data_IF_933597938059
#
_entry.id   IF_933597938059
#
_cell.length_a   1.000
_cell.length_b   1.000
_cell.length_c   1.000
_cell.angle_alpha   90.00
_cell.angle_beta   90.00
_cell.angle_gamma   90.00
#
_symmetry.space_group_name_H-M   'P 1'
#
loop_
_entity.id
_entity.type
_entity.pdbx_description
1 polymer ?
#
# COMPACT_ATOMS: atom_id res chain seq x y z
N UNK A 1 -8.87 -16.21 -20.67
CA UNK A 1 -8.87 -15.84 -22.06
C UNK A 1 -8.95 -14.48 -22.33
N UNK A 2 -7.83 -13.55 -22.28
CA UNK A 2 -7.90 -12.10 -22.24
C UNK A 2 -8.37 -11.47 -23.73
N UNK A 3 -9.13 -11.14 -23.88
CA UNK A 3 -9.72 -10.58 -25.12
C UNK A 3 -8.37 -9.57 -25.25
N UNK A 4 -7.32 -9.31 -26.73
CA UNK A 4 -6.95 -8.55 -27.04
C UNK A 4 -7.61 -6.91 -27.08
N UNK A 5 -6.49 -5.86 -26.66
CA UNK A 5 -6.97 -4.99 -26.36
C UNK A 5 -7.86 -3.96 -27.75
N UNK A 6 -9.03 -3.92 -27.76
CA UNK A 6 -10.01 -3.43 -29.06
C UNK A 6 -9.83 -1.86 -28.36
N UNK A 7 -10.81 -1.31 -29.31
CA UNK A 7 -10.67 0.54 -29.05
C UNK A 7 -11.11 0.95 -28.31
N UNK A 8 -10.80 0.61 -27.40
CA UNK A 8 -12.06 0.73 -26.10
C UNK A 8 -11.22 1.96 -24.38
N UNK A 9 -10.29 2.12 -25.32
CA UNK A 9 -9.31 3.46 -24.55
C UNK A 9 -8.77 1.95 -23.53
N UNK A 10 -8.94 1.18 -23.19
CA UNK A 10 -7.92 0.25 -21.77
C UNK A 10 -6.67 -0.16 -22.73
N UNK A 11 -5.30 0.35 -22.06
CA UNK A 11 -4.29 -0.29 -21.95
C UNK A 11 -3.99 -1.48 -20.75
N UNK A 12 -3.18 -2.44 -21.51
CA UNK A 12 -2.67 -3.26 -20.43
C UNK A 12 -1.33 -3.73 -20.36
N UNK A 13 -0.13 -3.39 -19.59
CA UNK A 13 1.14 -3.68 -20.04
C UNK A 13 1.76 -4.94 -18.44
N UNK A 14 2.25 -5.77 -18.84
CA UNK A 14 2.80 -6.52 -18.34
C UNK A 14 4.05 -6.18 -17.90
N UNK A 15 5.06 -6.62 -17.19
CA UNK A 15 6.53 -6.00 -16.72
C UNK A 15 6.91 -6.80 -15.42
N UNK A 16 8.50 -7.07 -15.10
CA UNK A 16 8.65 -7.35 -14.36
C UNK A 16 10.33 -6.71 -13.66
N UNK A 17 9.70 -6.41 -12.38
CA UNK A 17 10.59 -5.48 -11.82
C UNK A 17 11.33 -5.80 -10.44
N UNK A 18 12.89 -5.98 -10.51
CA UNK A 18 13.38 -6.58 -9.50
C UNK A 18 13.20 -8.04 -9.06
N UNK A 19 12.12 -8.99 -10.13
CA UNK A 19 12.08 -10.13 -10.28
C UNK A 19 10.96 -10.38 -9.76
N UNK A 20 9.86 -9.34 -10.00
CA UNK A 20 8.88 -9.32 -8.72
C UNK A 20 7.43 -8.95 -10.51
N UNK A 21 6.66 -9.87 -10.76
CA UNK A 21 5.31 -9.85 -12.15
C UNK A 21 4.47 -7.85 -11.52
N UNK A 22 4.59 -7.46 -11.94
CA UNK A 22 4.05 -6.49 -12.28
C UNK A 22 2.94 -6.05 -13.29
N UNK A 23 1.84 -5.92 -12.81
CA UNK A 23 0.58 -5.70 -14.17
C UNK A 23 -0.12 -4.15 -14.25
N UNK A 24 -0.05 -3.49 -14.73
CA UNK A 24 -0.98 -1.80 -15.23
C UNK A 24 -1.94 -2.37 -16.15
N UNK A 25 -3.14 -1.89 -15.85
CA UNK A 25 -4.37 -1.72 -16.83
C UNK A 25 -4.53 0.15 -16.33
N UNK A 26 -4.78 1.11 -17.25
CA UNK A 26 -4.64 2.06 -17.65
C UNK A 26 -6.18 2.28 -18.86
N UNK A 27 -7.30 2.91 -17.90
CA UNK A 27 -8.21 3.53 -18.38
C UNK A 27 -8.29 4.80 -18.49
N UNK A 28 -8.07 4.82 -20.12
CA UNK A 28 -7.98 6.33 -20.68
C UNK A 28 -9.50 6.96 -20.36
N UNK A 29 -10.26 5.92 -21.39
CA UNK A 29 -11.70 6.64 -21.56
C UNK A 29 -12.96 6.36 -20.41
N UNK A 30 -14.18 7.10 -20.73
CA UNK A 30 -15.37 6.69 -20.21
C UNK A 30 -15.95 5.29 -20.51
N UNK A 31 -16.07 5.08 -21.77
CA UNK A 31 -16.31 3.87 -22.21
C UNK A 31 -15.24 2.80 -21.86
N UNK A 32 -14.30 2.66 -21.68
CA UNK A 32 -13.34 1.77 -20.67
C UNK A 32 -13.55 1.79 -19.57
N UNK A 33 -14.06 3.04 -18.56
CA UNK A 33 -14.38 2.84 -18.01
C UNK A 33 -15.68 2.28 -17.46
N UNK A 34 -16.30 2.40 -18.08
CA UNK A 34 -17.68 1.72 -18.35
C UNK A 34 -17.93 0.39 -18.25
N UNK A 35 -16.86 -0.23 -19.10
CA UNK A 35 -16.70 -2.03 -19.45
C UNK A 35 -16.09 -2.68 -18.67
N UNK A 36 -15.54 -2.15 -17.77
CA UNK A 36 -14.40 -2.48 -16.31
C UNK A 36 -15.31 -1.88 -14.77
N UNK A 37 -16.17 -1.18 -15.38
CA UNK A 37 -16.90 -0.46 -13.98
C UNK A 37 -15.84 -0.15 -13.12
N UNK A 38 -14.84 0.59 -13.58
CA UNK A 38 -13.82 1.27 -12.97
C UNK A 38 -13.60 2.88 -13.53
N UNK A 39 -13.13 3.60 -12.35
CA UNK A 39 -12.75 4.95 -12.59
C UNK A 39 -11.55 4.87 -13.65
N UNK A 40 -11.45 6.30 -14.67
CA UNK A 40 -10.06 6.63 -15.53
C UNK A 40 -8.75 6.56 -14.50
N UNK A 41 -8.12 6.00 -15.54
CA UNK A 41 -7.01 5.99 -14.65
C UNK A 41 -6.38 4.95 -14.51
N UNK A 42 -4.70 4.55 -13.81
CA UNK A 42 -4.25 3.78 -13.57
C UNK A 42 -4.40 2.68 -12.51
N UNK A 43 -4.08 1.48 -12.63
CA UNK A 43 -4.36 0.42 -11.96
C UNK A 43 -2.99 -0.82 -12.05
N UNK A 44 -2.48 -0.57 -10.95
CA UNK A 44 -1.14 -1.18 -11.26
C UNK A 44 -1.51 -2.68 -9.64
N UNK A 45 -1.25 -3.26 -10.39
CA UNK A 45 -0.89 -5.11 -9.30
C UNK A 45 0.40 -5.52 -9.34
N UNK A 46 0.84 -5.73 -8.24
CA UNK A 46 2.03 -5.51 -7.91
C UNK A 46 2.16 -7.30 -7.09
N UNK A 47 2.50 -8.42 -7.70
CA UNK A 47 2.68 -9.79 -7.40
C UNK A 47 3.34 -10.19 -5.81
N UNK A 48 2.97 -10.25 -5.01
CA UNK A 48 4.23 -10.63 -3.47
C UNK A 48 4.67 -12.03 -3.54
N UNK A 49 3.60 -12.62 -4.12
CA UNK A 49 3.13 -14.43 -3.71
C UNK A 49 2.75 -14.04 -1.85
N UNK A 50 2.86 -15.00 -1.37
CA UNK A 50 1.83 -14.85 0.01
C UNK A 50 2.75 -13.79 1.06
N UNK A 51 2.06 -13.29 1.50
CA UNK A 51 2.69 -11.74 1.99
C UNK A 51 2.75 -12.21 3.81
N UNK A 52 2.13 -13.47 4.30
CA UNK A 52 2.76 -14.26 5.30
C UNK A 52 3.55 -15.47 5.09
N UNK A 53 4.20 -15.44 4.40
CA UNK A 53 5.51 -16.89 3.73
C UNK A 53 6.91 -16.37 4.79
N UNK A 54 7.51 -16.85 5.00
CA UNK A 54 8.92 -16.27 5.61
C UNK A 54 9.69 -16.58 4.72
N UNK A 55 9.52 -17.28 3.51
CA UNK A 55 10.74 -16.49 2.25
C UNK A 55 10.50 -15.54 1.65
N UNK A 56 9.77 -14.80 1.64
CA UNK A 56 9.44 -13.20 1.22
C UNK A 56 10.99 -12.15 0.83
N UNK A 57 11.40 -12.04 -0.04
CA UNK A 57 12.11 -11.25 -0.15
C UNK A 57 11.58 -9.89 -0.31
N UNK A 58 11.81 -9.36 1.28
CA UNK A 58 11.33 -8.02 1.80
C UNK A 58 11.40 -6.94 0.79
N UNK A 59 12.96 -6.80 0.54
CA UNK A 59 13.96 -6.03 0.08
C UNK A 59 13.70 -5.53 -1.33
N UNK A 60 13.33 -6.52 -2.49
CA UNK A 60 13.02 -6.42 -3.82
C UNK A 60 11.68 -6.41 -4.05
N UNK A 61 10.46 -6.66 -2.88
CA UNK A 61 9.61 -6.01 -3.20
C UNK A 61 9.19 -4.51 -2.78
N UNK A 62 9.84 -4.26 -2.14
CA UNK A 62 10.49 -2.89 -1.11
C UNK A 62 10.59 -1.89 -2.59
N UNK A 63 11.88 -2.24 -3.18
CA UNK A 63 12.62 -1.67 -4.33
C UNK A 63 11.41 -1.80 -5.51
N UNK A 64 10.87 -2.77 -6.15
CA UNK A 64 9.39 -3.28 -6.94
C UNK A 64 8.52 -1.73 -6.29
N UNK A 65 7.75 -1.78 -5.22
CA UNK A 65 6.64 -0.92 -4.87
C UNK A 65 7.64 0.62 -4.97
N UNK A 66 8.73 0.10 -4.75
CA UNK A 66 9.27 2.05 -4.88
C UNK A 66 9.45 2.63 -5.83
N UNK A 67 9.75 1.95 -6.80
CA UNK A 67 9.81 1.83 -8.25
C UNK A 67 8.34 2.51 -8.93
N UNK A 68 7.44 1.80 -8.85
CA UNK A 68 6.09 2.09 -8.90
C UNK A 68 5.51 3.48 -8.33
N UNK A 69 6.18 3.44 -7.03
CA UNK A 69 5.02 4.81 -6.46
C UNK A 69 6.12 6.10 -7.11
N UNK A 70 7.40 5.41 -7.27
CA UNK A 70 8.28 7.24 -8.20
C UNK A 70 7.53 6.87 -9.31
N UNK A 71 6.94 6.10 -10.01
CA UNK A 71 6.64 6.01 -11.02
C UNK A 71 5.00 7.64 -11.35
N UNK A 72 3.98 7.18 -10.59
CA UNK A 72 3.09 7.68 -10.28
C UNK A 72 3.23 8.97 -9.38
N UNK A 73 4.39 8.86 -8.58
CA UNK A 73 4.41 10.07 -7.34
C UNK A 73 5.19 11.19 -8.10
N UNK A 74 5.89 10.81 -9.09
CA UNK A 74 7.22 11.70 -9.87
C UNK A 74 6.69 13.11 -10.39
N UNK A 75 5.33 12.88 -10.60
CA UNK A 75 4.32 14.51 -11.28
C UNK A 75 4.47 15.10 -10.11
N UNK A 76 4.67 14.88 -8.91
CA UNK A 76 4.18 15.89 -7.99
C UNK A 76 5.46 16.68 -7.21
N UNK A 77 6.51 15.99 -8.06
CA UNK A 77 7.71 16.60 -7.52
C UNK A 77 7.90 17.67 -7.10
N UNK A 78 8.57 18.59 -5.56
CA UNK A 78 8.36 19.71 -5.13
C UNK A 78 7.29 20.35 -4.90
N UNK A 79 5.93 19.58 -4.85
CA UNK A 79 5.06 19.49 -3.70
C UNK A 79 5.14 19.63 -2.71
N UNK A 80 3.82 19.25 -1.77
CA UNK A 80 3.48 18.73 -0.22
C UNK A 80 2.66 17.44 -0.67
N UNK A 81 3.38 16.51 -0.20
CA UNK A 81 2.87 14.98 0.02
C UNK A 81 1.98 15.64 1.38
N UNK A 82 0.84 14.88 1.16
CA UNK A 82 -0.11 13.87 2.51
C UNK A 82 0.11 12.25 2.28
N UNK A 83 0.45 11.89 3.73
CA UNK A 83 0.38 10.36 3.75
C UNK A 83 -0.50 9.98 4.71
N UNK A 84 -1.83 9.52 4.26
CA UNK A 84 -3.11 9.09 5.14
C UNK A 84 -3.50 7.37 5.08
N UNK A 85 -3.11 7.15 6.25
CA UNK A 85 -3.29 5.32 6.52
C UNK A 85 -5.11 5.43 7.26
N UNK A 86 -5.90 4.79 5.98
CA UNK A 86 -6.77 4.72 6.54
C UNK A 86 -7.38 3.01 7.36
N UNK A 87 -7.95 3.07 8.39
CA UNK A 87 -8.49 1.79 8.92
C UNK A 87 -8.29 1.97 10.44
N UNK A 88 -8.75 0.55 11.39
CA UNK A 88 -8.86 0.95 12.72
C UNK A 88 -7.36 -0.51 13.17
N UNK A 89 -6.72 0.20 13.66
CA UNK A 89 -5.70 -0.66 14.59
C UNK A 89 -6.27 -1.59 15.54
N UNK A 90 -7.53 -1.36 16.38
CA UNK A 90 -7.80 -2.68 16.90
C UNK A 90 -8.16 -4.03 15.88
N UNK A 91 -8.85 -3.74 14.54
CA UNK A 91 -8.66 -4.57 13.40
C UNK A 91 -7.67 -5.36 12.93
N UNK A 92 -7.11 -6.17 13.03
CA UNK A 92 -5.65 -6.74 12.14
C UNK A 92 -6.01 -6.72 10.76
N UNK A 93 -7.06 -7.51 10.29
CA UNK A 93 -7.38 -7.26 9.01
C UNK A 93 -7.22 -5.96 7.71
N UNK A 94 -7.52 -4.77 9.30
CA UNK A 94 -8.07 -3.33 8.86
C UNK A 94 -6.76 -2.25 10.04
N UNK A 95 -5.72 -3.09 10.28
CA UNK A 95 -4.18 -2.28 10.61
C UNK A 95 -3.44 -1.87 9.98
N UNK A 96 -3.39 -1.63 8.71
CA UNK A 96 -2.22 -1.60 7.33
C UNK A 96 -2.39 -0.10 7.61
N UNK A 97 -3.13 0.87 7.35
CA UNK A 97 -3.12 2.24 7.35
C UNK A 97 -2.32 2.51 7.93
N UNK A 98 -2.79 2.29 9.61
CA UNK A 98 -2.46 2.85 10.44
C UNK A 98 -0.77 2.26 11.09
N UNK A 99 -0.60 1.03 10.90
CA UNK A 99 0.93 0.44 10.55
C UNK A 99 1.80 1.32 10.17
N UNK A 100 1.36 1.16 8.80
CA UNK A 100 2.41 2.15 7.81
C UNK A 100 2.79 3.86 8.47
N UNK A 101 1.45 4.19 9.32
CA UNK A 101 2.00 5.60 9.44
C UNK A 101 2.82 5.68 10.67
N UNK A 102 2.38 4.45 11.79
CA UNK A 102 3.36 4.02 12.41
C UNK A 102 4.91 4.21 12.29
N UNK A 103 4.92 2.99 11.51
CA UNK A 103 6.38 3.10 10.86
C UNK A 103 7.46 4.37 10.07
N UNK A 104 6.06 5.13 9.41
CA UNK A 104 6.47 6.65 8.98
C UNK A 104 6.87 7.52 9.66
N UNK A 105 6.56 7.58 11.46
CA UNK A 105 6.92 8.51 12.02
C UNK A 105 7.69 9.66 12.17
N UNK A 106 6.82 10.49 11.50
CA UNK A 106 8.35 11.53 10.20
C UNK A 106 8.36 12.97 11.18
N UNK A 107 8.03 12.80 12.92
CA UNK A 107 8.85 13.54 13.46
C UNK A 107 10.55 13.79 13.74
N UNK A 108 10.96 12.27 13.90
CA UNK A 108 12.40 12.62 13.49
C UNK A 108 13.09 13.02 12.57
N UNK A 109 12.42 13.18 11.27
CA UNK A 109 13.01 13.31 10.06
C UNK A 109 12.49 15.14 10.11
N UNK A 110 11.90 15.65 10.57
CA UNK A 110 12.33 17.38 11.02
C UNK A 110 13.33 17.97 11.33
N UNK A 111 14.54 16.95 12.12
CA UNK A 111 15.87 17.25 12.12
C UNK A 111 17.04 16.99 11.16
N UNK A 112 16.20 16.00 10.00
CA UNK A 112 17.46 16.27 8.26
C UNK A 112 16.86 16.85 7.87
N UNK A 113 16.88 18.11 7.66
CA UNK A 113 16.21 18.91 6.64
C UNK A 113 17.46 19.17 5.69
N UNK A 114 18.58 18.24 5.44
CA UNK A 114 19.43 18.40 4.46
C UNK A 114 19.33 17.54 3.16
N UNK A 115 18.09 16.73 3.92
CA UNK A 115 18.36 15.47 2.66
C UNK A 115 17.05 15.95 1.21
N UNK A 116 18.21 15.65 0.18
CA UNK A 116 17.06 16.30 -1.07
C UNK A 116 15.83 15.35 -0.95
N UNK A 117 14.83 15.43 -1.00
CA UNK A 117 13.35 14.91 -1.08
C UNK A 117 13.01 15.20 -2.59
N UNK A 118 12.00 14.02 -3.03
CA UNK A 118 11.11 14.32 -3.82
C UNK A 118 10.20 15.39 -3.81
N UNK A 119 9.93 15.85 -2.30
CA UNK A 119 9.00 16.44 -2.13
C UNK A 119 9.24 17.67 -1.08
N UNK A 120 8.68 18.60 -1.31
CA UNK A 120 8.62 19.47 -0.75
C UNK A 120 8.58 19.41 1.01
N UNK A 121 7.36 18.96 1.09
CA UNK A 121 7.12 18.49 2.53
C UNK A 121 6.59 17.31 2.37
N UNK A 122 6.62 16.58 3.31
CA UNK A 122 6.05 15.31 3.89
C UNK A 122 5.00 15.30 5.23
N UNK A 123 3.50 15.19 5.39
CA UNK A 123 3.28 14.85 6.36
C UNK A 123 2.29 13.51 6.27
N UNK A 124 1.81 13.09 7.20
CA UNK A 124 1.47 11.74 7.50
C UNK A 124 0.34 11.81 8.64
N UNK A 125 -0.80 10.95 8.75
CA UNK A 125 -1.56 11.01 9.63
C UNK A 125 -2.54 10.00 9.37
N UNK A 126 -3.21 9.38 10.32
CA UNK A 126 -4.32 8.37 10.92
C UNK A 126 -5.49 9.14 11.06
N UNK A 127 -6.76 9.59 10.11
CA UNK A 127 -7.64 9.91 10.73
C UNK A 127 -8.67 9.46 11.85
N UNK A 128 -8.59 8.11 11.87
CA UNK A 128 -9.23 6.59 12.39
C UNK A 128 -10.07 6.61 11.90
N UNK A 129 -11.39 5.94 12.48
CA UNK A 129 -12.80 5.60 11.71
C UNK A 129 -13.81 6.79 12.40
N UNK A 130 -15.03 6.38 11.92
CA UNK A 130 -16.39 6.75 12.34
C UNK A 130 -17.07 5.89 13.53
N UNK A 131 -16.11 4.78 13.98
CA UNK A 131 -16.41 3.90 14.90
C UNK A 131 -15.83 4.23 15.94
N UNK A 132 -13.95 4.79 15.74
CA UNK A 132 -13.23 5.24 16.79
C UNK A 132 -13.40 6.90 17.60
N UNK A 133 -13.95 7.40 16.69
CA UNK A 133 -14.03 9.11 16.72
C UNK A 133 -15.33 9.55 16.44
N UNK A 134 -16.45 9.19 16.08
CA UNK A 134 -17.79 9.75 15.53
C UNK A 134 -17.14 11.09 14.73
N UNK A 135 -16.48 10.71 13.99
CA UNK A 135 -16.37 12.19 12.94
C UNK A 135 -16.35 11.64 11.91
N UNK A 136 -16.73 12.20 10.99
CA UNK A 136 -16.44 11.76 9.44
C UNK A 136 -14.98 12.04 8.84
N UNK A 137 -14.84 11.23 8.04
CA UNK A 137 -13.63 10.41 8.27
C UNK A 137 -13.08 11.77 6.37
N UNK A 138 -13.83 11.91 5.40
CA UNK A 138 -13.90 12.71 4.62
C UNK A 138 -13.53 13.85 5.06
N UNK A 139 -14.42 14.65 5.82
CA UNK A 139 -14.11 15.86 6.76
C UNK A 139 -12.86 16.13 7.46
N UNK A 140 -12.02 14.74 8.13
CA UNK A 140 -11.33 15.29 8.91
C UNK A 140 -9.95 15.47 7.45
N UNK A 141 -10.38 14.16 6.74
CA UNK A 141 -8.83 13.98 5.68
C UNK A 141 -8.92 15.91 5.01
N UNK A 142 -10.08 16.15 4.49
CA UNK A 142 -10.69 17.41 3.82
C UNK A 142 -9.80 18.77 4.52
N UNK A 143 -9.83 19.02 6.01
CA UNK A 143 -9.50 19.49 6.64
C UNK A 143 -7.76 19.76 6.89
N UNK A 144 -7.22 18.84 7.00
CA UNK A 144 -6.11 18.16 7.37
C UNK A 144 -4.88 18.67 5.96
N UNK A 145 -5.77 18.22 4.85
CA UNK A 145 -5.30 18.84 3.15
C UNK A 145 -5.26 20.44 3.69
N UNK A 146 -6.07 20.76 3.79
CA UNK A 146 -6.14 21.97 4.03
C UNK A 146 -5.05 23.16 4.59
N UNK A 147 -4.94 22.76 5.61
CA UNK A 147 -3.78 23.17 6.57
C UNK A 147 -2.42 22.81 6.45
N UNK A 148 -2.17 21.75 5.81
CA UNK A 148 -0.90 21.30 4.83
C UNK A 148 -0.76 21.99 3.91
N UNK A 149 -1.72 22.63 3.15
CA UNK A 149 -1.04 23.28 2.02
C UNK A 149 -1.06 21.67 0.96
N UNK A 150 -1.24 20.78 1.41
CA UNK A 150 -0.96 19.44 0.21
C UNK A 150 -1.42 19.64 -0.96
N UNK A 151 -0.84 19.17 -2.10
CA UNK A 151 -0.79 19.25 -3.43
C UNK A 151 -1.15 17.63 -4.01
N UNK A 152 -1.12 16.81 -3.01
CA UNK A 152 -0.81 15.35 -3.23
C UNK A 152 -1.12 14.60 -2.35
N UNK A 153 -2.32 13.61 -2.18
CA UNK A 153 -2.56 12.74 -1.02
C UNK A 153 -2.00 11.03 -1.85
N UNK A 154 -1.49 10.80 -0.86
CA UNK A 154 -1.00 9.24 -0.88
C UNK A 154 -1.92 8.51 0.32
N UNK A 155 -2.81 7.83 -0.13
CA UNK A 155 -4.04 7.05 0.92
C UNK A 155 -3.08 5.16 0.90
N UNK A 156 -3.20 4.90 2.11
CA UNK A 156 -3.01 3.61 2.34
C UNK A 156 -4.11 2.62 2.81
N UNK A 157 -4.77 1.70 2.67
CA UNK A 157 -6.06 1.20 2.84
C UNK A 157 -5.70 -0.28 2.76
N UNK A 158 -6.25 -1.14 3.91
CA UNK A 158 -6.50 -2.31 3.36
C UNK A 158 -7.97 -2.74 3.04
N UNK A 159 -7.73 -3.90 1.99
CA UNK A 159 -8.51 -3.97 0.81
C UNK A 159 -9.36 -5.41 1.33
N UNK A 160 -10.76 -5.16 0.28
CA UNK A 160 -11.52 -6.49 0.30
C UNK A 160 -11.17 -7.16 -1.41
N UNK A 161 -11.22 -8.40 -1.22
CA UNK A 161 -11.00 -9.03 -2.33
C UNK A 161 -11.98 -9.96 -2.63
N UNK A 162 -12.57 -10.04 -3.72
CA UNK A 162 -13.55 -11.29 -4.58
C UNK A 162 -12.86 -12.27 -4.87
N UNK A 163 -11.27 -12.36 -5.33
CA UNK A 163 -10.26 -12.79 -6.17
C UNK A 163 -9.48 -13.87 -4.90
N UNK A 164 -9.99 -15.08 -4.61
CA UNK A 164 -9.00 -15.81 -3.22
C UNK A 164 -7.25 -16.09 -3.65
N UNK A 165 -7.18 -15.54 -4.43
CA UNK A 165 -5.63 -15.65 -5.40
C UNK A 165 -4.75 -14.36 -5.43
N UNK A 166 -5.79 -13.06 -4.72
CA UNK A 166 -5.08 -11.57 -4.70
C UNK A 166 -5.53 -11.76 -3.32
N UNK A 167 -5.98 -12.64 -2.37
CA UNK A 167 -5.83 -12.17 -0.66
C UNK A 167 -4.54 -12.78 -0.41
N UNK A 168 -3.93 -11.82 0.71
CA UNK A 168 -2.51 -11.42 0.88
C UNK A 168 -1.06 -11.76 0.26
N UNK A 169 -1.66 -11.98 -1.64
CA UNK A 169 -0.61 -11.88 -2.39
C UNK A 169 -0.33 -11.01 -3.39
N UNK A 170 -0.74 -9.67 -2.89
CA UNK A 170 -0.47 -8.76 -4.33
C UNK A 170 -0.42 -7.27 -3.34
N UNK A 171 0.00 -6.40 -3.46
CA UNK A 171 0.16 -4.96 -3.56
C UNK A 171 -0.85 -4.06 -5.13
N UNK A 172 -1.59 -3.44 -4.19
CA UNK A 172 -2.19 -2.13 -5.63
C UNK A 172 -2.01 -1.50 -5.28
N UNK A 173 -1.87 -0.84 -6.14
CA UNK A 173 -1.67 1.15 -6.41
C UNK A 173 -2.80 1.48 -7.49
N UNK A 174 -3.61 2.30 -7.36
CA UNK A 174 -4.06 3.05 -8.25
C UNK A 174 -4.10 4.60 -8.45
N UNK A 175 -4.06 5.50 -9.51
CA UNK A 175 -4.33 6.54 -9.28
C UNK A 175 -5.61 7.37 -9.44
N UNK A 176 -6.49 6.47 -9.61
CA UNK A 176 -7.76 6.50 -9.69
C UNK A 176 -8.78 6.85 -8.58
N UNK A 177 -8.38 7.45 -7.52
CA UNK A 177 -9.17 7.99 -5.96
C UNK A 177 -8.51 6.56 -5.43
N UNK A 178 -9.47 6.49 -4.38
CA UNK A 178 -9.65 5.40 -3.20
C UNK A 178 -9.64 3.95 -4.09
N UNK A 179 -9.21 2.66 -3.38
CA UNK A 179 -9.80 1.64 -3.86
C UNK A 179 -11.19 0.91 -3.18
N UNK A 180 -11.25 -0.54 -3.42
CA UNK A 180 -12.38 -0.97 -2.00
C UNK A 180 -11.74 -0.99 -1.05
N UNK A 181 -12.35 -0.49 0.26
CA UNK A 181 -11.65 0.01 1.47
C UNK A 181 -12.64 -1.46 2.71
N UNK A 182 -11.87 -2.24 3.11
CA UNK A 182 -11.88 -3.36 4.23
C UNK A 182 -13.51 -2.88 4.40
N UNK A 183 -13.86 -1.46 4.98
CA UNK A 183 -15.62 -1.30 5.38
C UNK A 183 -15.72 -0.73 4.43
N UNK A 184 -16.64 -0.69 4.10
CA UNK A 184 -17.81 0.11 2.85
C UNK A 184 -18.59 0.95 3.24
N UNK A 185 -18.80 1.19 4.38
CA UNK A 185 -19.69 1.82 5.34
C UNK A 185 -20.36 3.07 4.52
N UNK A 186 -19.29 3.75 4.04
CA UNK A 186 -19.97 4.12 3.10
C UNK A 186 -18.55 5.09 1.93
N UNK A 187 -19.08 4.82 0.54
CA UNK A 187 -18.11 5.63 -0.31
C UNK A 187 -17.57 7.20 0.09
N UNK A 188 -16.31 7.04 0.68
CA UNK A 188 -15.31 8.43 0.64
C UNK A 188 -15.90 9.07 -0.83
N UNK A 189 -16.10 10.37 -1.01
CA UNK A 189 -16.09 10.87 -2.32
C UNK A 189 -14.95 11.52 -2.47
N UNK A 190 -13.97 10.78 -2.64
CA UNK A 190 -12.57 11.03 -2.80
C UNK A 190 -11.98 12.31 -4.01
N UNK A 191 -12.97 12.51 -5.35
CA UNK A 191 -13.06 13.48 -5.66
C UNK A 191 -13.51 15.15 -5.13
N UNK A 192 -14.16 14.84 -3.99
CA UNK A 192 -14.37 16.33 -3.40
C UNK A 192 -12.83 16.93 -2.74
N UNK A 193 -11.87 16.02 -2.68
CA UNK A 193 -10.89 16.50 -1.85
C UNK A 193 -10.16 17.66 -2.17
N UNK A 194 -10.54 17.86 -3.51
CA UNK A 194 -9.58 19.25 -4.26
C UNK A 194 -8.16 18.40 -4.72
N UNK A 195 -7.64 17.62 -4.33
CA UNK A 195 -6.31 17.30 -4.45
C UNK A 195 -6.33 16.17 -5.61
N UNK A 196 -4.97 15.40 -5.75
CA UNK A 196 -5.48 14.31 -6.56
C UNK A 196 -4.80 13.23 -5.41
N UNK A 197 -5.00 12.06 -5.61
CA UNK A 197 -5.87 10.87 -5.21
C UNK A 197 -4.80 9.79 -5.66
N UNK A 198 -3.87 9.36 -4.89
CA UNK A 198 -2.86 7.74 -5.15
C UNK A 198 -3.23 7.14 -4.46
N UNK A 199 -3.64 6.14 -4.47
CA UNK A 199 -4.07 4.55 -3.40
C UNK A 199 -3.01 3.41 -3.54
N UNK A 200 -2.85 3.04 -2.33
CA UNK A 200 -2.13 1.85 -2.27
C UNK A 200 -2.82 1.33 -1.59
N UNK A 201 -2.81 -0.31 -1.20
CA UNK A 201 -3.31 -1.27 -0.52
C UNK A 201 -3.33 -2.53 -0.92
N UNK A 202 -3.39 -3.67 0.12
CA UNK A 202 -3.30 -4.76 0.21
C UNK A 202 -4.61 -5.64 0.13
N UNK A 203 -4.88 -6.91 -0.44
CA UNK A 203 -6.39 -7.73 -0.15
C UNK A 203 -6.08 -8.28 1.39
N UNK A 204 -6.25 -7.69 1.80
CA UNK A 204 -6.48 -8.28 3.79
C UNK A 204 -7.87 -9.67 4.25
N UNK A 205 -8.74 -9.20 3.35
CA UNK A 205 -9.85 -9.88 3.37
C UNK A 205 -10.76 -10.20 1.90
N UNK A 206 -11.19 -11.17 2.23
CA UNK A 206 -12.25 -11.76 1.21
C UNK A 206 -14.20 -11.35 1.82
N UNK A 207 -14.77 -11.39 0.41
CA UNK A 207 -16.00 -11.20 0.63
C UNK A 207 -17.05 -12.79 1.13
N UNK A 208 -17.84 -12.48 1.50
CA UNK A 208 -18.82 -14.04 1.91
C UNK A 208 -18.96 -14.73 1.35
N UNK A 209 -19.52 -13.43 0.43
CA UNK A 209 -20.43 -13.87 -1.09
C UNK A 209 -19.48 -15.25 -2.32
N UNK A 210 -18.07 -14.56 -1.89
CA UNK A 210 -17.36 -15.51 -2.64
C UNK A 210 -17.30 -17.22 -2.35
N UNK A 211 -18.22 -17.46 -0.81
CA UNK A 211 -17.44 -18.76 -0.52
C UNK A 211 -19.52 -19.23 -0.70
N UNK A 212 -20.41 -18.45 -1.02
CA UNK A 212 -21.81 -18.22 -0.54
C UNK A 212 -22.29 -18.62 -1.92
N UNK A 213 -22.49 -19.86 -2.64
CA UNK A 213 -23.25 -19.82 -3.52
C UNK A 213 -24.80 -19.47 -3.75
N UNK A 214 -25.26 -19.29 -2.69
CA UNK A 214 -26.58 -18.51 -2.27
C UNK A 214 -27.22 -17.61 -2.93
N UNK A 215 -26.39 -16.69 -3.35
CA UNK A 215 -27.38 -15.15 -4.69
C UNK A 215 -27.48 -13.99 -3.19
N UNK A 216 -27.52 -14.30 -2.41
CA UNK A 216 -27.53 -13.49 -1.13
C UNK A 216 -25.93 -12.58 -0.67
N UNK A 217 -25.86 -11.54 -1.19
CA UNK A 217 -25.03 -10.52 -0.75
C UNK A 217 -25.00 -10.15 0.54
N UNK A 218 -23.78 -10.68 0.64
CA UNK A 218 -23.68 -10.33 2.55
C UNK A 218 -22.30 -9.14 2.25
N UNK A 219 -22.60 -8.12 3.46
CA UNK A 219 -21.41 -7.58 4.08
C UNK A 219 -20.14 -8.11 5.08
N UNK A 220 -20.42 -9.54 4.89
CA UNK A 220 -19.39 -9.97 6.15
C UNK A 220 -18.30 -10.44 5.01
N UNK A 221 -17.20 -10.34 5.88
CA UNK A 221 -15.81 -10.36 4.68
C UNK A 221 -15.19 -11.48 5.84
N UNK A 222 -13.81 -12.24 5.59
CA UNK A 222 -13.31 -12.82 6.40
C UNK A 222 -11.67 -12.44 5.78
N UNK A 223 -10.65 -12.79 6.57
CA UNK A 223 -9.39 -12.94 6.67
C UNK A 223 -8.50 -14.37 6.96
N UNK A 224 -7.43 -14.56 6.87
CA UNK A 224 -6.65 -15.32 6.68
C UNK A 224 -6.23 -15.75 8.39
N UNK A 225 -5.91 -16.45 8.87
CA UNK A 225 -5.23 -17.01 10.48
C UNK A 225 -3.81 -16.16 11.13
N UNK A 226 -3.30 -16.02 9.63
CA UNK A 226 -1.95 -15.45 9.06
C UNK A 226 -2.00 -13.92 8.85
N UNK A 227 -3.28 -12.88 8.72
CA UNK A 227 -3.49 -12.11 8.57
C UNK A 227 -2.24 -10.84 9.26
N UNK A 228 -1.98 -10.95 10.64
CA UNK A 228 -1.13 -10.38 10.83
C UNK A 228 0.07 -10.15 10.51
N UNK A 229 0.68 -11.76 10.02
CA UNK A 229 2.14 -11.57 9.00
C UNK A 229 2.08 -10.79 7.91
N UNK A 230 0.93 -11.02 7.32
CA UNK A 230 0.49 -10.20 5.92
C UNK A 230 0.43 -8.81 6.41
N UNK A 231 0.10 -8.42 7.26
CA UNK A 231 0.00 -6.64 7.39
C UNK A 231 0.99 -6.56 7.98
N UNK A 232 2.36 -6.91 9.25
CA UNK A 232 3.53 -6.81 8.82
C UNK A 232 4.27 -6.70 8.15
N UNK A 233 4.33 -7.66 7.22
CA UNK A 233 5.13 -7.41 5.87
C UNK A 233 4.73 -6.43 5.04
N UNK A 234 3.57 -6.51 4.55
CA UNK A 234 3.20 -5.27 3.96
C UNK A 234 3.58 -4.17 4.38
N UNK A 235 2.87 -3.72 5.63
CA UNK A 235 3.09 -2.42 5.96
C UNK A 235 4.62 -1.89 6.48
N UNK A 236 5.63 -3.46 6.05
CA UNK A 236 7.07 -2.67 6.22
C UNK A 236 7.76 -2.45 4.82
N UNK A 237 7.28 -3.03 4.00
CA UNK A 237 7.64 -3.39 2.16
C UNK A 237 6.86 -1.53 1.89
N UNK A 238 5.48 -1.50 2.42
CA UNK A 238 5.07 0.15 2.19
C UNK A 238 5.75 1.69 2.45
N UNK A 239 5.90 1.08 3.72
CA UNK A 239 6.70 1.96 4.70
C UNK A 239 8.05 2.36 3.90
N UNK A 240 8.96 1.24 3.71
CA UNK A 240 10.00 1.02 2.94
C UNK A 240 10.02 2.40 1.56
N UNK A 241 8.92 1.20 1.35
CA UNK A 241 8.97 2.23 -0.40
C UNK A 241 8.77 3.70 -0.41
N UNK A 242 7.44 4.30 0.58
CA UNK A 242 7.65 5.71 0.61
C UNK A 242 8.93 6.40 1.19
N UNK A 243 9.70 5.46 1.80
CA UNK A 243 10.77 6.03 2.61
C UNK A 243 11.58 6.57 1.36
N UNK A 244 12.02 5.49 0.41
CA UNK A 244 12.94 5.74 -0.76
C UNK A 244 12.02 6.34 -1.59
N UNK A 245 11.00 6.86 -1.72
CA UNK A 245 10.25 7.61 -2.73
C UNK A 245 10.36 8.82 -2.64
N UNK A 246 10.12 9.43 -1.54
CA UNK A 246 10.52 10.82 -0.69
C UNK A 246 11.88 11.31 -0.42
N UNK A 247 13.06 10.12 0.00
CA UNK A 247 13.88 10.23 0.18
C UNK A 247 14.98 9.70 -0.68
N UNK A 248 15.48 9.59 -1.99
CA UNK A 248 16.34 9.13 -3.12
C UNK A 248 17.70 8.47 -2.62
N UNK A 249 18.49 9.56 -1.34
CA UNK A 249 19.20 9.66 -1.10
C UNK A 249 19.42 8.32 0.17
N UNK A 250 18.16 8.15 0.84
CA UNK A 250 18.59 7.37 1.76
C UNK A 250 18.86 6.11 1.45
N UNK A 251 20.03 5.36 2.36
CA UNK A 251 20.24 3.32 1.91
C UNK A 251 19.16 2.77 2.32
N UNK A 252 19.39 1.44 2.15
CA UNK A 252 18.19 0.79 2.07
C UNK A 252 18.36 0.18 3.64
N UNK A 253 19.28 0.79 4.29
CA UNK A 253 19.89 0.37 5.81
C UNK A 253 19.38 1.58 6.36
N UNK A 254 19.49 2.67 6.33
CA UNK A 254 18.93 3.88 6.87
C UNK A 254 16.98 3.78 6.72
N UNK A 255 16.67 3.34 5.67
CA UNK A 255 15.44 2.81 5.84
C UNK A 255 14.71 2.01 6.72
N UNK A 256 15.79 0.66 6.79
CA UNK A 256 14.90 -0.43 8.23
C UNK A 256 15.57 -0.08 9.02
N UNK A 257 16.19 0.88 9.96
CA UNK A 257 16.61 1.66 10.79
C UNK A 257 15.51 2.59 11.17
N UNK A 258 15.25 3.27 10.13
CA UNK A 258 14.21 4.06 10.32
C UNK A 258 13.07 3.28 11.02
N UNK A 259 12.42 2.59 10.15
CA UNK A 259 11.14 1.40 10.25
C UNK A 259 11.79 0.80 11.69
N UNK A 260 12.54 0.58 12.36
CA UNK A 260 12.97 0.01 13.40
C UNK A 260 12.59 0.51 14.53
N UNK A 261 13.82 1.52 14.76
CA UNK A 261 13.41 2.84 15.53
C UNK A 261 12.02 3.24 16.06
N UNK A 262 11.03 3.20 15.08
CA UNK A 262 9.85 3.22 15.20
C UNK A 262 8.35 2.54 15.49
N UNK A 263 9.18 0.95 15.18
CA UNK A 263 8.62 -0.44 15.96
C UNK A 263 8.89 -0.77 17.33
N UNK A 264 9.96 -0.41 17.68
CA UNK A 264 11.11 -0.80 18.87
C UNK A 264 10.03 0.17 19.94
N UNK A 265 9.48 1.21 19.64
CA UNK A 265 9.11 1.90 20.63
C UNK A 265 7.39 1.36 20.98
N UNK A 266 6.39 0.32 20.23
CA UNK A 266 5.49 -0.39 20.74
C UNK A 266 5.89 -2.13 20.00
N UNK A 267 6.49 -3.13 20.81
CA UNK A 267 6.66 -4.16 20.32
C UNK A 267 5.51 -4.95 19.75
N UNK A 268 6.59 -5.71 18.72
CA UNK A 268 5.57 -6.94 17.71
C UNK A 268 6.29 -7.82 18.05
N UNK A 269 5.54 -9.21 17.69
CA UNK A 269 6.05 -10.13 17.83
C UNK A 269 7.15 -10.33 16.97
N UNK A 270 8.34 -10.88 17.30
CA UNK A 270 9.62 -10.59 16.03
C UNK A 270 9.48 -11.62 15.18
N UNK A 271 9.63 -11.23 14.21
CA UNK A 271 10.50 -11.83 12.84
C UNK A 271 11.97 -11.02 12.79
N UNK A 272 12.78 -11.62 12.82
CA UNK A 272 14.23 -12.08 12.49
C UNK A 272 14.23 -11.16 10.72
N UNK A 273 13.99 -10.44 10.63
CA UNK A 273 14.61 -8.78 9.19
C UNK A 273 15.97 -9.55 8.85
N UNK A 274 17.26 -10.15 9.66
CA UNK A 274 18.05 -9.81 9.86
C UNK A 274 18.94 -11.51 9.11
N UNK A 275 17.95 -12.22 9.41
CA UNK A 275 19.08 -13.66 8.83
C UNK A 275 19.02 -13.87 7.60
N UNK A 276 18.95 -13.42 6.08
CA UNK A 276 19.15 -13.80 5.08
C UNK A 276 19.53 -13.12 3.70
N UNK A 277 20.99 -12.82 4.18
CA UNK A 277 21.99 -12.28 3.10
C UNK A 277 23.53 -12.71 3.55
N UNK A 278 24.13 -13.54 4.21
CA UNK A 278 25.02 -14.09 3.89
C UNK A 278 24.94 -15.47 3.61
N UNK A 279 24.89 -15.55 2.39
CA UNK A 279 25.74 -16.81 1.46
C UNK A 279 26.72 -17.00 1.82
N UNK A 280 27.39 -17.68 2.62
CA UNK A 280 28.05 -18.99 2.81
C UNK A 280 27.75 -20.04 3.40
N UNK A 281 27.65 -21.08 2.40
CA UNK A 281 27.29 -22.40 2.31
C UNK A 281 29.14 -22.89 2.02
N UNK A 282 28.84 -22.92 3.41
CA UNK A 282 30.72 -23.91 3.28
C UNK A 282 29.96 -25.21 3.90
N UNK A 283 29.89 -26.01 2.70
CA UNK A 283 30.12 -27.76 2.82
C UNK A 283 31.26 -28.35 3.68
N UNK A 284 30.49 -29.02 4.97
CA UNK A 284 31.54 -29.86 5.59
C UNK A 284 32.50 -30.84 4.54
N UNK A 285 33.66 -30.70 4.45
CA UNK A 285 34.53 -31.90 3.67
C UNK A 285 34.20 -33.04 4.81
N UNK A 286 33.30 -34.39 4.16
CA UNK A 286 33.24 -35.08 4.97
C UNK A 286 34.80 -36.34 4.04
N UNK A 287 35.78 -35.95 4.88
CA UNK A 287 37.03 -37.32 4.61
C UNK A 287 37.51 -37.02 5.90
N UNK A 288 37.56 -37.86 6.98
CA UNK A 288 38.44 -38.71 8.15
C UNK A 288 37.72 -39.67 8.83
#
# INVERSE_FOLDING_TARGET
>A
MFQQPGDDGVEVEERTIHGIPVTAVEIKTEDGAETLDRAVGKYITIQTGLLSSETLNLKALGECVSEVLTEVLSRYKGSTLCVCGLGNRELVADSLGPDVIRNLSLKVFSGVASLNGLFKSVCSFVPGTAWTNNLDTELMVKGILKEANANCLLLIDSLVTRNPERLCQSIQVSTAGGMNPFFAGRSIDWSSLGVPVISIGVPLAITADTFIQSGVLTDESFTTLHAHHAVAASSFIISYAILRTCWPDLTTQDCIDFIRFNRDVIPYPDRNFDEDDTGDNAVPDETT
#
